data_IF_994968549119
#
_entry.id   IF_994968549119
#
_cell.length_a   1.000
_cell.length_b   1.000
_cell.length_c   1.000
_cell.angle_alpha   90.00
_cell.angle_beta   90.00
_cell.angle_gamma   90.00
#
_symmetry.space_group_name_H-M   'P 1'
#
loop_
_entity.id
_entity.type
_entity.pdbx_description
1 polymer ?
#
# COMPACT_ATOMS: atom_id res chain seq x y z
N UNK A 1 -5.42 3.26 -24.35
CA UNK A 1 -5.63 4.93 -23.57
C UNK A 1 -4.47 4.95 -23.67
N UNK A 2 -3.68 5.82 -23.87
CA UNK A 2 -2.10 6.67 -23.82
C UNK A 2 -2.16 7.54 -22.55
N UNK A 3 -1.28 7.33 -21.48
CA UNK A 3 -0.56 8.02 -20.33
C UNK A 3 0.65 8.27 -20.43
N UNK A 4 0.71 9.56 -20.19
CA UNK A 4 2.21 10.60 -20.11
C UNK A 4 3.02 9.85 -18.98
N UNK A 5 4.42 8.86 -18.94
CA UNK A 5 5.19 9.04 -18.06
C UNK A 5 4.91 9.54 -16.78
N UNK A 6 4.64 11.03 -16.93
CA UNK A 6 4.76 11.88 -15.78
C UNK A 6 3.46 11.81 -15.04
N UNK A 7 2.45 11.76 -16.10
CA UNK A 7 0.92 11.12 -15.38
C UNK A 7 0.86 9.96 -14.83
N UNK A 8 1.52 8.80 -15.21
CA UNK A 8 2.13 7.44 -14.80
C UNK A 8 2.58 7.18 -13.59
N UNK A 9 3.90 7.99 -12.96
CA UNK A 9 4.59 8.30 -12.03
C UNK A 9 3.48 9.22 -10.88
N UNK A 10 2.66 10.25 -11.20
CA UNK A 10 1.88 10.63 -10.15
C UNK A 10 1.13 9.65 -9.81
N UNK A 11 0.31 9.19 -10.66
CA UNK A 11 -0.80 8.21 -10.02
C UNK A 11 0.02 7.38 -9.27
N UNK A 12 1.03 6.43 -9.30
CA UNK A 12 1.64 6.05 -8.33
C UNK A 12 2.05 6.66 -7.28
N UNK A 13 3.11 7.55 -6.66
CA UNK A 13 2.97 8.45 -6.21
C UNK A 13 1.50 9.14 -5.03
N UNK A 14 0.47 9.10 -5.53
CA UNK A 14 -0.40 9.44 -5.01
C UNK A 14 -1.24 8.45 -4.68
N UNK A 15 -0.80 7.20 -5.10
CA UNK A 15 -1.49 6.16 -4.25
C UNK A 15 -0.70 5.43 -3.15
N UNK A 16 0.72 5.50 -3.36
CA UNK A 16 1.82 5.44 -2.35
C UNK A 16 1.40 6.80 -1.00
N UNK A 17 0.91 7.86 -1.31
CA UNK A 17 0.47 8.80 -0.48
C UNK A 17 -0.58 8.30 0.43
N UNK A 18 -1.55 7.65 -0.50
CA UNK A 18 -3.00 7.48 -0.11
C UNK A 18 -2.68 6.11 1.00
N UNK A 19 -1.90 5.41 0.70
CA UNK A 19 -1.70 3.89 1.56
C UNK A 19 -0.78 4.57 3.26
N UNK A 20 -0.13 5.49 2.81
CA UNK A 20 0.74 6.42 3.99
C UNK A 20 -0.19 7.09 5.09
N UNK A 21 -1.14 7.55 4.01
CA UNK A 21 -2.47 8.36 4.79
C UNK A 21 -3.36 7.45 5.36
N UNK A 22 -3.45 6.10 4.93
CA UNK A 22 -4.32 5.29 5.83
C UNK A 22 -3.62 4.64 6.73
N UNK A 23 -2.48 4.71 6.55
CA UNK A 23 -1.49 4.49 8.00
C UNK A 23 -1.61 5.00 9.05
N UNK A 24 -1.45 6.38 8.53
CA UNK A 24 -1.55 7.91 9.44
C UNK A 24 -2.41 7.99 9.89
N UNK A 25 -3.66 7.80 9.52
CA UNK A 25 -5.32 7.78 9.87
C UNK A 25 -5.17 6.13 11.38
N UNK A 26 -4.86 5.96 10.91
CA UNK A 26 -4.60 3.87 11.67
C UNK A 26 -4.08 4.69 13.18
N UNK A 27 -2.89 4.98 12.63
CA UNK A 27 -1.85 5.16 13.94
C UNK A 27 -2.60 6.06 14.65
N UNK A 28 -3.14 7.99 14.05
CA UNK A 28 -3.88 8.45 15.47
C UNK A 28 -4.52 8.35 15.64
N UNK A 29 -5.95 7.60 15.34
CA UNK A 29 -7.31 7.04 15.88
C UNK A 29 -7.46 6.01 16.43
N UNK A 30 -6.76 5.01 15.84
CA UNK A 30 -7.17 3.61 16.85
C UNK A 30 -5.93 4.02 17.93
N UNK A 31 -4.95 4.30 18.24
CA UNK A 31 -3.66 4.22 19.23
C UNK A 31 -2.95 5.15 20.04
N UNK A 32 -3.75 6.00 19.39
CA UNK A 32 -3.39 7.82 19.78
C UNK A 32 -1.60 7.99 19.65
N UNK A 33 -1.24 7.34 18.68
CA UNK A 33 -0.14 7.28 18.67
C UNK A 33 1.11 8.78 18.31
N UNK A 34 1.99 8.76 18.79
CA UNK A 34 2.67 10.18 18.92
C UNK A 34 3.70 10.27 17.23
N UNK A 35 3.98 10.79 16.85
CA UNK A 35 4.52 11.09 15.48
C UNK A 35 5.57 10.37 15.86
N UNK A 36 6.16 10.11 16.64
CA UNK A 36 7.57 8.89 16.85
C UNK A 36 7.50 7.70 16.52
N UNK A 37 5.87 7.39 16.93
CA UNK A 37 5.32 6.09 17.09
C UNK A 37 4.51 5.92 15.57
N UNK A 38 4.10 6.60 14.94
CA UNK A 38 3.70 6.71 13.42
C UNK A 38 5.31 6.36 12.47
N UNK A 39 6.19 7.07 12.64
CA UNK A 39 7.73 6.82 11.98
C UNK A 39 8.08 5.35 12.00
N UNK A 40 7.73 5.59 13.26
CA UNK A 40 8.57 3.67 13.49
C UNK A 40 7.42 2.36 12.82
N UNK A 41 6.20 2.87 13.30
CA UNK A 41 5.29 1.82 12.96
C UNK A 41 5.28 1.56 11.26
N UNK A 42 5.32 2.92 10.71
CA UNK A 42 4.99 3.10 9.31
C UNK A 42 6.66 2.46 8.12
N UNK A 43 7.53 2.55 9.29
CA UNK A 43 8.56 1.90 9.14
C UNK A 43 9.13 0.78 8.89
N UNK A 44 8.87 -0.21 9.48
CA UNK A 44 8.69 -1.35 10.28
C UNK A 44 7.47 -2.38 9.17
N UNK A 45 6.33 -1.45 9.29
CA UNK A 45 5.09 -2.75 8.79
C UNK A 45 4.67 -2.56 7.64
N UNK A 46 4.79 -1.13 7.05
CA UNK A 46 4.28 -0.32 5.63
C UNK A 46 5.56 -0.22 4.58
N UNK A 47 6.31 0.69 5.18
CA UNK A 47 8.12 0.22 3.66
C UNK A 47 8.20 -1.24 3.49
N UNK A 48 7.52 -1.96 4.19
CA UNK A 48 8.60 -3.01 3.45
C UNK A 48 7.57 -3.56 2.78
N UNK A 49 6.19 -3.83 3.10
CA UNK A 49 5.19 -3.74 1.90
C UNK A 49 5.08 -3.19 0.62
N UNK A 50 5.36 -1.52 0.67
CA UNK A 50 5.54 -0.36 -0.30
C UNK A 50 6.90 -0.94 -0.99
N UNK A 51 7.75 -1.37 -0.81
CA UNK A 51 9.11 -1.54 -1.77
C UNK A 51 8.79 -1.87 -3.29
N UNK A 52 7.11 -3.30 -3.38
CA UNK A 52 7.18 -3.08 -4.59
C UNK A 52 6.72 -2.05 -5.59
N UNK A 53 5.76 -1.18 -4.64
CA UNK A 53 5.18 0.14 -5.53
C UNK A 53 6.31 0.90 -5.71
N UNK A 54 7.58 1.67 -4.64
CA UNK A 54 8.63 2.48 -4.85
C UNK A 54 9.45 1.94 -6.15
N UNK A 55 9.42 0.72 -6.42
CA UNK A 55 10.40 -0.43 -7.52
C UNK A 55 9.47 0.10 -8.66
N UNK A 56 8.30 -0.41 -8.41
CA UNK A 56 7.86 0.22 -9.98
C UNK A 56 7.67 1.32 -10.19
N UNK A 57 7.77 2.54 -9.76
CA UNK A 57 7.86 4.18 -10.04
C UNK A 57 9.19 3.97 -11.17
N UNK A 58 9.96 3.08 -10.21
CA UNK A 58 11.45 3.60 -11.30
C UNK A 58 11.40 2.52 -13.04
N UNK A 59 10.89 1.89 -12.74
CA UNK A 59 10.61 0.64 -13.52
C UNK A 59 9.72 1.64 -15.06
N UNK A 60 9.87 0.82 -16.42
CA UNK A 60 8.96 1.42 -17.44
C UNK A 60 7.65 1.42 -17.39
N UNK A 61 6.64 0.68 -16.39
CA UNK A 61 5.65 1.05 -15.90
C UNK A 61 5.14 1.46 -14.68
N UNK A 62 5.35 2.69 -14.56
CA UNK A 62 5.01 3.49 -12.69
C UNK A 62 3.48 2.89 -12.36
N UNK A 63 2.54 2.67 -12.88
CA UNK A 63 1.14 2.29 -13.06
C UNK A 63 0.92 1.35 -12.39
N UNK A 64 2.21 0.23 -12.00
CA UNK A 64 2.47 -1.09 -11.29
C UNK A 64 2.19 -1.02 -9.54
N UNK A 65 2.61 0.43 -9.13
CA UNK A 65 2.98 1.02 -8.45
C UNK A 65 1.29 1.22 -7.65
N UNK A 66 0.44 1.27 -8.49
CA UNK A 66 -1.05 1.77 -8.17
C UNK A 66 -1.73 0.34 -7.60
N UNK A 67 -1.59 -0.83 -8.50
CA UNK A 67 -1.93 -1.65 -7.90
C UNK A 67 -1.34 -2.58 -6.89
N UNK A 68 -0.25 -2.42 -6.36
CA UNK A 68 0.81 -2.82 -5.66
C UNK A 68 -0.03 -2.11 -4.13
N UNK A 69 -0.29 -0.53 -4.20
CA UNK A 69 -0.65 0.05 -3.59
C UNK A 69 -2.26 -0.92 -2.87
N UNK A 70 -3.20 -0.65 -3.94
CA UNK A 70 -4.66 -1.49 -4.16
C UNK A 70 -4.50 -2.73 -3.26
N UNK A 71 -3.56 -3.82 -3.69
CA UNK A 71 -4.01 -4.91 -3.18
C UNK A 71 -3.31 -4.98 -1.96
N UNK A 72 -2.58 -3.84 -1.33
CA UNK A 72 -1.97 -3.95 0.41
C UNK A 72 -3.21 -3.17 1.05
N UNK A 73 -3.49 -1.88 0.50
CA UNK A 73 -4.26 -1.23 1.63
C UNK A 73 -5.72 -1.84 2.21
N UNK A 74 -6.21 -2.94 1.82
CA UNK A 74 -7.14 -3.40 2.22
C UNK A 74 -6.61 -4.31 3.28
N UNK A 75 -5.20 -4.10 3.77
CA UNK A 75 -4.49 -5.06 5.03
C UNK A 75 -4.67 -4.07 6.05
N UNK A 76 -4.17 -2.87 5.70
CA UNK A 76 -4.18 -1.48 6.66
C UNK A 76 -5.68 -1.51 7.14
N UNK A 77 -7.07 -1.57 5.97
CA UNK A 77 -8.09 -1.66 6.50
C UNK A 77 -8.45 -2.48 7.45
N UNK A 78 -8.13 -3.86 7.39
CA UNK A 78 -8.22 -5.12 8.17
C UNK A 78 -7.79 -4.76 9.51
N UNK A 79 -6.43 -4.59 9.74
CA UNK A 79 -6.26 -4.25 10.99
C UNK A 79 -6.85 -3.02 11.61
N UNK A 80 -7.22 -1.78 10.92
CA UNK A 80 -7.94 -1.03 11.73
C UNK A 80 -9.40 -1.49 11.94
N UNK A 81 -10.10 -2.50 11.03
CA UNK A 81 -11.35 -3.04 11.84
C UNK A 81 -10.78 -4.13 12.64
N UNK A 82 -9.82 -4.91 12.61
CA UNK A 82 -9.55 -6.07 14.24
C UNK A 82 -9.16 -4.98 15.20
N UNK A 83 -8.51 -3.73 15.32
CA UNK A 83 -8.09 -3.25 16.45
C UNK A 83 -8.93 -2.42 16.76
N UNK A 84 -9.73 -1.73 16.03
CA UNK A 84 -10.27 -0.23 16.32
C UNK A 84 -11.85 -0.33 16.38
N UNK A 85 -12.58 -1.08 15.39
CA UNK A 85 -13.96 -1.60 15.13
C UNK A 85 -14.46 -3.01 15.74
N UNK A 86 -13.45 -4.20 15.61
CA UNK A 86 -13.69 -4.90 16.22
C UNK A 86 -12.79 -5.77 17.40
N UNK A 87 -12.59 -4.65 18.39
CA UNK A 87 -11.18 -5.19 18.91
C UNK A 87 -11.18 -7.04 19.13
N UNK A 88 -10.06 -7.28 18.78
CA UNK A 88 -9.44 -8.42 18.97
C UNK A 88 -9.87 -8.94 20.94
N UNK A 89 -10.57 -10.28 21.33
CA UNK A 89 -11.17 -10.58 22.32
C UNK A 89 -10.45 -11.61 23.29
N UNK A 90 -9.18 -12.64 22.71
CA UNK A 90 -8.83 -13.23 22.81
C UNK A 90 -7.01 -13.08 24.30
N UNK A 91 -7.12 -11.99 24.77
CA UNK A 91 -5.99 -11.53 26.22
C UNK A 91 -4.79 -11.38 26.07
N UNK A 92 -4.56 -10.87 24.55
CA UNK A 92 -3.55 -10.76 24.34
C UNK A 92 -2.84 -9.74 23.36
N UNK A 93 -2.22 -8.93 23.17
CA UNK A 93 -1.88 -7.59 22.41
C UNK A 93 -2.04 -8.12 20.42
N UNK A 94 -2.85 -7.56 19.58
CA UNK A 94 -3.21 -7.53 18.79
C UNK A 94 -2.03 -7.36 17.76
N UNK A 95 -1.55 -8.87 17.07
CA UNK A 95 -0.80 -8.92 16.19
C UNK A 95 -1.34 -8.54 14.54
N UNK A 96 -1.86 -8.21 14.19
CA UNK A 96 -2.47 -8.11 13.32
C UNK A 96 -1.57 -6.83 12.03
N UNK A 97 -0.65 -6.43 12.36
CA UNK A 97 0.06 -6.13 11.47
C UNK A 97 1.40 -6.78 11.60
N UNK A 98 1.73 -7.94 12.17
CA UNK A 98 2.44 -9.15 11.80
C UNK A 98 1.56 -9.24 10.59
N UNK A 99 0.59 -10.11 10.26
CA UNK A 99 -0.25 -9.97 9.38
C UNK A 99 0.16 -9.14 8.18
N UNK A 100 -0.18 -7.61 8.18
CA UNK A 100 0.16 -6.80 7.68
C UNK A 100 1.25 -7.13 6.68
N UNK A 101 2.34 -7.25 7.56
CA UNK A 101 3.72 -7.40 7.31
C UNK A 101 3.85 -8.81 6.33
N UNK A 102 3.38 -9.37 6.55
CA UNK A 102 3.67 -10.98 5.94
C UNK A 102 2.67 -11.06 4.84
N UNK A 103 1.46 -10.86 4.94
CA UNK A 103 0.67 -10.92 3.91
C UNK A 103 0.64 -9.92 2.94
N UNK A 104 0.49 -8.53 3.54
CA UNK A 104 0.67 -7.56 2.57
C UNK A 104 1.53 -7.51 1.91
N UNK A 105 2.72 -7.96 2.10
CA UNK A 105 4.22 -8.02 1.23
C UNK A 105 3.62 -8.83 -0.11
N UNK A 106 3.37 -9.90 0.04
CA UNK A 106 3.31 -10.70 -1.02
C UNK A 106 2.14 -10.70 -2.05
N UNK A 107 1.29 -9.65 -1.04
CA UNK A 107 0.09 -8.96 -2.05
C UNK A 107 0.30 -7.51 -2.15
N UNK A 108 1.41 -6.90 -2.38
CA UNK A 108 1.58 -5.98 -3.25
C UNK A 108 2.48 -6.38 -3.98
N UNK A 109 3.54 -7.53 -3.93
CA UNK A 109 4.31 -8.12 -5.20
C UNK A 109 3.23 -8.70 -6.44
N UNK A 110 2.16 -9.31 -5.80
CA UNK A 110 1.04 -9.83 -6.58
C UNK A 110 0.52 -8.98 -7.32
N UNK A 111 0.20 -7.33 -6.91
CA UNK A 111 -0.49 -6.20 -7.12
C UNK A 111 0.28 -5.28 -8.18
N UNK A 112 1.55 -5.18 -7.81
CA UNK A 112 2.65 -4.57 -8.76
C UNK A 112 2.47 -5.80 -10.40
N UNK A 113 2.55 -6.82 -10.28
CA UNK A 113 2.54 -8.27 -11.42
C UNK A 113 1.58 -8.29 -11.95
N UNK A 114 0.41 -8.45 -11.64
CA UNK A 114 -1.08 -8.10 -11.98
C UNK A 114 -1.13 -7.20 -12.89
N UNK A 115 -1.07 -6.00 -12.29
CA UNK A 115 -1.32 -4.67 -13.14
C UNK A 115 -1.05 -4.78 -14.29
N UNK A 116 0.63 -5.48 -14.95
CA UNK A 116 0.69 -5.45 -16.05
C UNK A 116 0.27 -6.14 -16.86
N UNK A 117 -0.16 -7.22 -17.18
CA UNK A 117 -1.24 -7.65 -17.86
C UNK A 117 -2.26 -7.70 -17.40
N UNK A 118 -3.38 -6.33 -16.38
CA UNK A 118 -4.50 -6.00 -16.68
C UNK A 118 -4.76 -4.51 -17.39
N UNK A 119 -3.50 -4.14 -17.35
CA UNK A 119 -3.19 -2.63 -18.34
C UNK A 119 -3.00 -2.86 -19.50
N UNK A 120 -2.27 -4.09 -20.16
CA UNK A 120 -2.73 -4.65 -21.39
C UNK A 120 -3.96 -5.47 -22.14
N UNK A 121 -4.71 -5.66 -20.84
CA UNK A 121 -6.19 -6.47 -21.28
C UNK A 121 -6.65 -4.99 -21.26
N UNK A 122 -6.98 -3.64 -21.01
CA UNK A 122 -7.62 -2.73 -21.32
C UNK A 122 -6.74 -1.91 -22.06
N UNK A 123 -5.73 -2.54 -22.80
CA UNK A 123 -5.34 -1.13 -23.65
C UNK A 123 -4.74 -0.12 -23.45
N UNK A 124 -3.99 0.28 -22.24
CA UNK A 124 -3.42 0.84 -21.30
C UNK A 124 -2.47 1.12 -21.64
N UNK A 125 -1.07 2.36 -22.24
CA UNK A 125 -0.05 1.91 -22.50
C UNK A 125 0.84 3.31 -21.66
N UNK A 126 1.64 3.43 -21.30
CA UNK A 126 2.67 4.31 -20.57
C UNK A 126 3.34 4.61 -21.98
N UNK A 127 2.90 5.62 -22.43
CA UNK A 127 4.11 6.54 -23.65
C UNK A 127 5.20 7.28 -22.64
N UNK A 128 6.72 7.14 -23.00
CA UNK A 128 7.85 7.96 -22.75
C UNK A 128 7.62 8.78 -24.06
N UNK A 129 6.78 10.43 -23.18
CA UNK A 129 7.27 11.67 -23.64
C UNK A 129 8.48 11.84 -23.21
#
# INVERSE_FOLDING_TARGET
MQLGRRSAVLAGVAAIGGVTALQAFNSFTCYDATLGQFLSGWAFFVLIPLIPAFVSLMTANPLRAVGACALFAPWLAFAYYTDCVRPYTGGGASMIYVGVLLWGTPSAILGALVTGPVLRLFRISVVAR
#
